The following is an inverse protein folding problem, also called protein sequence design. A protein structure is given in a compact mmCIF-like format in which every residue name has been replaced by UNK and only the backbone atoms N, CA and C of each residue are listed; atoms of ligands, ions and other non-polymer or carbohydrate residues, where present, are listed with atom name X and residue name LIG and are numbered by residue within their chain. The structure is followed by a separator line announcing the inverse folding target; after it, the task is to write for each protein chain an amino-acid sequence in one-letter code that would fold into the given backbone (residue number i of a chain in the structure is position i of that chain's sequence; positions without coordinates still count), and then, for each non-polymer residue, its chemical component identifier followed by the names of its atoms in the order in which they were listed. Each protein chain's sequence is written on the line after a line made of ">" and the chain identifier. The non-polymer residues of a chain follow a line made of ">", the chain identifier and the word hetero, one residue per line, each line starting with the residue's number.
data_IF_858156880928
#
_entry.id   IF_858156880928
#
_cell.length_a   1.000
_cell.length_b   1.000
_cell.length_c   1.000
_cell.angle_alpha   90.00
_cell.angle_beta   90.00
_cell.angle_gamma   90.00
#
_symmetry.space_group_name_H-M   'P 1'
#
loop_
_entity.id
_entity.type
_entity.pdbx_description
1 polymer ?
#
# COMPACT_ATOMS: atom_id res chain seq x y z
N UNK A 1 -30.29 38.98 7.13
CA UNK A 1 -31.05 38.24 5.69
C UNK A 1 -31.09 36.54 5.32
N UNK A 2 -30.05 37.32 3.96
CA UNK A 2 -29.91 36.72 2.86
C UNK A 2 -28.98 34.96 3.60
N UNK A 3 -27.72 35.55 4.32
CA UNK A 3 -26.49 34.58 4.75
C UNK A 3 -27.01 33.91 5.58
N UNK A 4 -28.49 33.98 6.27
CA UNK A 4 -29.02 33.25 7.15
C UNK A 4 -29.64 31.91 6.49
N UNK A 5 -29.94 32.33 5.06
CA UNK A 5 -30.73 31.23 4.80
C UNK A 5 -29.86 30.23 3.62
N UNK A 6 -28.69 30.94 3.83
CA UNK A 6 -27.52 29.84 2.84
C UNK A 6 -27.12 29.08 3.32
N UNK A 7 -26.97 29.32 5.05
CA UNK A 7 -26.62 28.25 5.99
C UNK A 7 -27.35 27.05 6.21
N UNK A 8 -29.04 27.19 5.95
CA UNK A 8 -29.90 25.93 6.09
C UNK A 8 -29.71 25.14 5.05
N UNK A 9 -29.33 25.25 3.95
CA UNK A 9 -29.06 24.64 2.80
C UNK A 9 -28.01 23.43 2.74
N UNK A 10 -27.28 23.80 3.48
CA UNK A 10 -25.89 22.85 4.08
C UNK A 10 -26.18 21.69 4.80
N UNK A 11 -27.19 21.48 4.81
CA UNK A 11 -27.58 19.69 5.30
C UNK A 11 -26.79 18.54 4.78
N UNK A 12 -25.25 18.49 5.21
CA UNK A 12 -24.89 17.85 4.71
C UNK A 12 -25.32 16.52 4.86
N UNK A 13 -25.93 15.36 3.39
CA UNK A 13 -26.63 14.74 3.53
C UNK A 13 -25.62 13.39 3.63
N UNK A 14 -26.35 12.85 5.00
CA UNK A 14 -25.39 11.54 5.42
C UNK A 14 -24.39 10.79 4.50
N UNK A 15 -23.39 10.86 4.25
CA UNK A 15 -22.39 10.18 3.26
C UNK A 15 -22.56 8.83 3.37
N UNK A 16 -22.89 8.17 2.09
CA UNK A 16 -23.05 6.60 2.34
C UNK A 16 -21.88 6.08 2.62
N UNK A 17 -22.50 4.94 4.10
CA UNK A 17 -21.34 4.12 5.03
C UNK A 17 -21.01 2.54 3.74
N UNK A 18 -20.63 2.43 2.97
CA UNK A 18 -19.92 1.21 2.55
C UNK A 18 -19.26 0.12 3.39
N UNK A 19 -19.33 -1.11 3.25
CA UNK A 19 -18.76 -1.94 4.18
C UNK A 19 -17.79 -2.55 2.97
N UNK A 20 -16.85 -3.39 3.47
CA UNK A 20 -16.40 -4.40 3.08
C UNK A 20 -16.78 -5.49 3.45
N UNK A 21 -17.33 -6.50 2.16
CA UNK A 21 -18.39 -7.74 2.37
C UNK A 21 -17.31 -8.64 3.23
N UNK A 22 -16.11 -8.81 3.01
CA UNK A 22 -15.04 -9.87 3.43
C UNK A 22 -14.94 -9.68 4.92
N UNK A 23 -14.67 -8.24 5.45
CA UNK A 23 -14.42 -7.96 6.93
C UNK A 23 -15.71 -7.30 7.73
N UNK A 24 -16.34 -6.98 6.71
CA UNK A 24 -17.35 -5.88 7.17
C UNK A 24 -17.06 -4.34 7.68
N UNK A 25 -15.73 -4.16 7.66
CA UNK A 25 -14.58 -2.80 7.82
C UNK A 25 -15.52 -1.96 7.13
N UNK A 26 -16.30 -0.80 7.33
CA UNK A 26 -16.77 0.15 7.26
C UNK A 26 -15.61 1.50 6.23
N UNK A 27 -16.44 1.45 5.21
CA UNK A 27 -15.46 2.79 4.56
C UNK A 27 -15.84 3.71 3.94
N UNK A 28 -15.27 4.99 3.74
CA UNK A 28 -15.84 6.33 2.77
C UNK A 28 -15.90 6.27 1.69
N UNK A 29 -16.77 7.03 1.50
CA UNK A 29 -16.58 7.54 -0.45
C UNK A 29 -15.16 8.23 -0.65
N UNK A 30 -14.51 9.09 0.29
CA UNK A 30 -13.17 9.39 -0.31
C UNK A 30 -12.17 8.31 -0.19
N UNK A 31 -12.32 7.39 0.67
CA UNK A 31 -11.29 6.32 0.60
C UNK A 31 -11.24 5.56 -0.75
N UNK A 32 -12.35 5.58 -1.46
CA UNK A 32 -12.75 5.05 -2.76
C UNK A 32 -12.37 5.55 -3.47
N UNK A 33 -12.35 6.83 -3.31
CA UNK A 33 -12.07 8.13 -4.82
C UNK A 33 -10.74 7.98 -4.57
N UNK A 34 -9.71 8.00 -3.70
CA UNK A 34 -8.23 7.49 -3.95
C UNK A 34 -7.77 6.78 -4.20
N UNK A 35 -8.72 5.48 -3.99
CA UNK A 35 -8.51 3.86 -4.83
C UNK A 35 -8.39 4.70 -6.40
N UNK A 36 -9.49 5.05 -6.79
CA UNK A 36 -9.66 5.88 -8.25
C UNK A 36 -8.57 6.31 -8.66
N UNK A 37 -8.34 7.07 -7.59
CA UNK A 37 -7.34 7.99 -8.06
C UNK A 37 -6.15 7.63 -8.99
N UNK A 38 -5.39 6.58 -8.19
CA UNK A 38 -4.00 6.23 -8.19
C UNK A 38 -4.17 5.00 -9.46
N UNK A 39 -5.24 4.83 -9.70
CA UNK A 39 -5.06 3.95 -11.20
C UNK A 39 -6.05 4.36 -12.32
N UNK A 40 -6.94 5.49 -12.34
CA UNK A 40 -7.24 6.07 -13.44
C UNK A 40 -6.24 6.33 -14.79
N UNK A 41 -4.75 6.81 -14.37
CA UNK A 41 -4.27 6.70 -15.55
C UNK A 41 -3.80 5.55 -15.81
N UNK A 42 -4.24 4.15 -15.12
CA UNK A 42 -3.62 2.82 -15.52
C UNK A 42 -4.64 2.22 -15.81
N UNK A 43 -5.85 2.44 -16.31
CA UNK A 43 -7.24 1.65 -16.54
C UNK A 43 -7.08 2.14 -18.11
N UNK A 44 -7.37 1.11 -18.83
CA UNK A 44 -7.60 1.13 -20.37
C UNK A 44 -9.01 0.76 -20.22
N UNK A 45 -10.05 0.18 -19.63
CA UNK A 45 -11.16 -0.09 -19.47
C UNK A 45 -12.01 0.00 -18.14
N UNK A 46 -12.97 0.25 -17.98
CA UNK A 46 -13.49 0.56 -16.27
C UNK A 46 -14.00 -1.13 -15.88
N UNK A 47 -13.89 -1.95 -16.62
CA UNK A 47 -13.90 -3.22 -15.98
C UNK A 47 -12.80 -3.98 -15.16
N UNK A 48 -11.61 -3.19 -15.50
CA UNK A 48 -10.58 -3.76 -15.01
C UNK A 48 -10.03 -2.77 -13.67
N UNK A 49 -11.11 -2.59 -13.05
CA UNK A 49 -10.56 -1.68 -11.42
C UNK A 49 -10.88 -2.68 -10.77
N UNK A 50 -11.86 -3.78 -10.76
CA UNK A 50 -12.11 -4.60 -9.58
C UNK A 50 -11.02 -5.34 -9.84
N UNK A 51 -10.53 -6.13 -10.83
CA UNK A 51 -9.28 -6.79 -10.68
C UNK A 51 -7.93 -6.34 -9.96
N UNK A 52 -7.81 -5.36 -10.39
CA UNK A 52 -6.71 -4.08 -10.17
C UNK A 52 -6.66 -3.44 -8.74
N UNK A 53 -7.97 -3.47 -8.35
CA UNK A 53 -7.85 -3.26 -6.61
C UNK A 53 -8.27 -4.12 -5.80
N UNK A 54 -8.45 -4.94 -6.22
CA UNK A 54 -9.46 -6.07 -5.24
C UNK A 54 -8.43 -6.38 -3.75
N UNK A 55 -7.27 -6.76 -3.94
CA UNK A 55 -6.48 -6.64 -2.53
C UNK A 55 -6.56 -5.50 -1.61
N UNK A 56 -7.14 -4.09 -2.18
CA UNK A 56 -7.73 -3.01 -0.87
C UNK A 56 -8.63 -3.38 0.03
N UNK A 57 -9.72 -4.33 -0.75
CA UNK A 57 -10.78 -4.97 -0.05
C UNK A 57 -10.43 -6.34 0.62
N UNK A 58 -9.38 -7.18 0.67
CA UNK A 58 -8.59 -8.35 1.05
C UNK A 58 -8.42 -8.55 2.40
N UNK A 59 -8.68 -9.13 3.54
CA UNK A 59 -8.31 -9.24 4.68
C UNK A 59 -6.91 -10.00 4.34
N UNK A 60 -7.14 -11.29 4.10
CA UNK A 60 -5.90 -11.94 3.36
C UNK A 60 -5.30 -12.02 1.98
N UNK A 61 -3.83 -11.86 1.80
CA UNK A 61 -3.65 -12.21 0.25
C UNK A 61 -3.21 -13.35 0.16
N UNK A 62 -3.30 -13.68 -1.02
CA UNK A 62 -3.06 -15.04 -1.61
C UNK A 62 -2.21 -14.82 -2.90
N UNK A 63 -1.26 -14.87 -2.57
CA UNK A 63 0.10 -15.21 -3.55
C UNK A 63 1.22 -16.40 -3.44
N UNK A 64 1.83 -16.61 -4.10
CA UNK A 64 3.19 -17.82 -3.97
C UNK A 64 4.15 -17.10 -3.50
N UNK A 65 5.05 -17.35 -2.54
CA UNK A 65 6.06 -16.58 -1.72
C UNK A 65 7.06 -15.95 -3.10
N UNK A 66 7.43 -16.67 -3.98
CA UNK A 66 8.40 -16.91 -5.06
C UNK A 66 8.10 -15.79 -5.03
N UNK A 67 6.79 -14.46 -5.64
CA UNK A 67 6.66 -13.26 -6.23
C UNK A 67 7.43 -12.52 -5.18
N UNK A 68 7.39 -12.35 -4.04
CA UNK A 68 8.00 -11.67 -2.82
C UNK A 68 9.71 -11.26 -3.97
N UNK A 69 10.27 -12.47 -4.76
CA UNK A 69 11.55 -12.13 -5.59
C UNK A 69 12.18 -11.20 -6.42
N UNK A 70 12.69 -10.42 -6.41
CA UNK A 70 12.89 -9.48 -7.47
C UNK A 70 14.59 -9.60 -7.46
N UNK A 71 14.85 -10.18 -9.37
CA UNK A 71 15.74 -10.58 -9.11
C UNK A 71 16.49 -11.61 -9.09
N UNK A 72 17.74 -12.40 -8.01
CA UNK A 72 18.26 -12.91 -7.87
C UNK A 72 18.57 -13.24 -6.80
N UNK A 73 17.38 -12.48 -5.89
CA UNK A 73 17.15 -12.59 -4.38
C UNK A 73 17.06 -13.97 -3.79
N UNK A 74 17.96 -14.28 -2.52
CA UNK A 74 17.31 -15.38 -1.75
C UNK A 74 16.46 -15.23 -0.91
N UNK A 75 15.93 -16.07 -0.14
CA UNK A 75 14.86 -16.25 0.57
C UNK A 75 14.88 -15.34 1.84
N UNK A 76 16.55 -15.28 2.86
CA UNK A 76 17.02 -14.25 3.58
C UNK A 76 17.32 -12.78 3.30
N UNK A 77 17.62 -12.47 1.99
CA UNK A 77 17.45 -11.19 1.35
C UNK A 77 16.07 -10.70 1.64
N UNK A 78 14.89 -11.18 1.12
CA UNK A 78 14.04 -10.97 0.89
C UNK A 78 13.12 -11.22 2.14
N UNK A 79 13.97 -11.97 3.30
CA UNK A 79 13.30 -11.24 4.76
C UNK A 79 13.84 -10.09 5.02
N UNK A 80 15.40 -9.46 5.25
CA UNK A 80 16.14 -9.04 5.41
C UNK A 80 15.52 -7.49 4.85
N UNK A 81 14.90 -7.20 3.68
CA UNK A 81 14.01 -6.48 2.83
C UNK A 81 12.73 -5.86 3.63
N UNK A 82 12.07 -7.33 3.68
CA UNK A 82 11.05 -6.57 4.31
C UNK A 82 10.76 -5.88 6.25
N UNK A 83 11.57 -7.00 7.02
CA UNK A 83 12.20 -6.94 8.16
C UNK A 83 12.52 -5.13 8.15
N UNK A 84 13.78 -4.81 7.32
CA UNK A 84 14.09 -3.56 6.93
C UNK A 84 12.65 -2.63 7.08
N UNK A 85 11.93 -2.89 5.76
CA UNK A 85 10.66 -2.15 5.54
C UNK A 85 9.90 -1.95 6.73
N UNK A 86 9.51 -3.01 7.40
CA UNK A 86 8.92 -2.51 8.81
C UNK A 86 9.43 -2.12 9.82
N UNK A 87 10.77 -1.95 10.03
CA UNK A 87 11.48 -1.51 10.85
C UNK A 87 11.31 0.12 11.06
N UNK A 88 11.46 0.63 9.63
CA UNK A 88 11.08 1.94 8.86
C UNK A 88 9.48 2.39 9.13
N UNK A 89 9.31 1.46 8.78
CA UNK A 89 7.73 1.99 8.16
C UNK A 89 6.58 2.24 9.93
N UNK A 90 7.12 1.10 10.63
CA UNK A 90 6.58 1.27 12.29
C UNK A 90 6.81 2.58 13.34
N UNK A 91 8.25 3.11 12.87
CA UNK A 91 8.35 4.57 13.15
C UNK A 91 7.61 5.59 12.90
N UNK A 92 7.37 6.18 11.82
CA UNK A 92 6.30 6.93 11.00
C UNK A 92 4.86 6.68 11.91
N UNK A 93 4.52 8.74 12.40
CA UNK A 93 3.31 8.19 13.16
C UNK A 93 2.57 8.61 12.19
N UNK A 94 1.25 8.15 13.09
CA UNK A 94 0.02 7.65 12.02
C UNK A 94 -0.71 9.06 11.43
N UNK A 95 -0.16 9.95 12.31
CA UNK A 95 -0.56 11.38 11.39
C UNK A 95 0.85 12.00 10.12
N UNK A 96 1.78 11.67 10.22
CA UNK A 96 2.47 11.21 9.43
C UNK A 96 2.85 10.78 8.54
N UNK A 97 1.69 9.71 8.49
CA UNK A 97 1.35 8.90 7.23
C UNK A 97 1.02 9.21 6.31
N UNK A 98 1.29 9.71 5.47
CA UNK A 98 1.50 10.32 3.40
C UNK A 98 2.55 9.90 2.75
N UNK A 99 2.12 9.40 1.73
CA UNK A 99 2.92 9.13 0.51
C UNK A 99 3.86 9.97 0.10
N UNK A 100 4.05 10.92 0.45
CA UNK A 100 5.34 11.88 0.80
C UNK A 100 6.55 11.21 2.00
N UNK A 101 5.69 11.41 2.75
CA UNK A 101 6.61 10.59 3.82
C UNK A 101 6.94 9.57 3.88
N UNK A 102 6.31 8.45 3.47
CA UNK A 102 6.50 7.02 3.22
C UNK A 102 7.78 6.83 1.81
N UNK A 103 7.51 8.01 0.95
CA UNK A 103 8.41 7.97 0.00
C UNK A 103 10.20 8.39 0.49
N UNK A 104 9.49 8.91 1.33
CA UNK A 104 11.48 9.90 1.29
C UNK A 104 11.80 9.17 2.68
N UNK A 105 11.30 8.20 3.03
CA UNK A 105 12.03 7.95 4.15
C UNK A 105 12.71 6.37 3.28
N UNK A 106 11.30 5.94 2.58
CA UNK A 106 11.79 4.11 1.65
C UNK A 106 12.64 4.44 0.88
N UNK A 107 12.89 5.91 0.14
CA UNK A 107 13.95 5.60 -1.19
C UNK A 107 15.17 6.16 -0.65
N UNK A 108 15.79 6.75 0.52
CA UNK A 108 16.65 6.87 1.09
C UNK A 108 17.05 5.81 1.38
N UNK A 109 16.45 4.71 1.82
CA UNK A 109 17.15 3.33 2.12
C UNK A 109 16.83 2.23 1.12
N UNK A 110 16.07 2.29 0.27
CA UNK A 110 16.44 1.68 -0.84
C UNK A 110 17.44 1.75 -1.94
N UNK A 111 18.28 3.21 -2.00
CA UNK A 111 19.39 3.39 -2.13
C UNK A 111 20.74 2.24 -1.87
N UNK A 112 20.48 2.53 -0.75
CA UNK A 112 21.83 1.80 0.13
C UNK A 112 21.55 -0.22 0.28
N UNK A 113 20.51 -0.50 0.30
CA UNK A 113 19.89 -1.66 0.62
C UNK A 113 20.96 -2.10 -0.27
N UNK A 114 20.90 -2.79 -1.62
CA UNK A 114 21.26 -3.43 -2.56
C UNK A 114 23.41 -3.15 -1.67
N UNK A 115 23.79 -2.11 -1.82
CA UNK A 115 25.17 -2.64 -0.63
C UNK A 115 25.11 -3.40 -0.15
N UNK A 116 23.88 -3.49 1.28
CA UNK A 116 23.99 -4.17 2.43
C UNK A 116 23.64 -6.11 2.01
N UNK A 117 23.28 -6.11 1.07
CA UNK A 117 23.05 -7.44 0.37
C UNK A 117 23.90 -7.87 -0.47
N UNK A 118 25.27 -7.36 -0.68
CA UNK A 118 26.17 -7.26 -1.95
C UNK A 118 26.27 -7.61 -3.52
N UNK A 119 24.93 -6.78 -3.64
CA UNK A 119 23.92 -6.28 -5.32
C UNK A 119 23.97 -5.47 -5.59
N UNK A 120 23.84 -5.10 -7.04
CA UNK A 120 24.36 -3.76 -7.70
C UNK A 120 23.81 -2.46 -7.12
N UNK A 121 24.35 -1.63 -7.07
CA UNK A 121 24.21 -0.67 -6.73
C UNK A 121 23.36 0.29 -7.29
N UNK A 122 21.94 1.01 -6.69
CA UNK A 122 21.03 1.94 -7.42
C UNK A 122 19.88 0.97 -8.04
N UNK A 123 19.93 -0.53 -7.92
CA UNK A 123 18.45 -1.33 -8.04
C UNK A 123 17.58 -1.07 -6.65
N UNK A 124 16.65 0.31 -6.76
CA UNK A 124 16.11 0.05 -5.44
C UNK A 124 14.90 -1.29 -5.47
N UNK A 125 15.15 -1.85 -6.54
CA UNK A 125 13.74 -3.21 -6.59
C UNK A 125 14.12 -4.44 -5.50
N UNK A 126 15.40 -4.07 -5.61
CA UNK A 126 15.93 -5.12 -4.05
C UNK A 126 15.13 -4.53 -2.47
N UNK A 127 14.73 -3.47 -2.25
CA UNK A 127 14.10 -2.95 -0.96
C UNK A 127 12.44 -3.00 -1.46
N UNK A 128 12.20 -2.33 -2.59
CA UNK A 128 10.61 -1.95 -2.72
C UNK A 128 9.85 -2.92 -4.05
N UNK A 129 10.40 -4.26 -4.18
CA UNK A 129 9.81 -5.32 -4.90
C UNK A 129 8.89 -5.86 -3.70
N UNK A 130 9.52 -6.63 -3.13
CA UNK A 130 9.12 -7.14 -1.81
C UNK A 130 8.08 -6.48 -1.29
N UNK A 131 8.14 -5.20 -0.88
CA UNK A 131 7.28 -4.74 0.02
C UNK A 131 5.98 -4.06 -0.75
N UNK A 132 6.28 -4.28 -2.12
CA UNK A 132 5.10 -4.29 -3.20
C UNK A 132 3.82 -5.27 -3.22
N UNK A 133 5.17 -6.40 -3.33
CA UNK A 133 4.37 -7.78 -3.22
C UNK A 133 3.30 -8.13 -2.03
N UNK A 134 4.77 -7.46 -1.33
CA UNK A 134 3.72 -7.97 0.49
C UNK A 134 2.66 -7.38 1.01
N UNK A 135 2.34 -6.11 -0.18
CA UNK A 135 1.26 -5.06 0.49
C UNK A 135 -0.63 -5.55 -0.37
N UNK A 136 -0.19 -6.18 -1.94
CA UNK A 136 -0.65 -6.23 -3.30
C UNK A 136 -0.36 -7.31 -3.60
N UNK A 137 -0.13 -8.59 -3.51
CA UNK A 137 0.17 -9.76 -3.76
C UNK A 137 0.10 -9.82 -4.97
N UNK A 138 0.38 -8.76 -6.22
CA UNK A 138 0.59 -8.52 -7.48
C UNK A 138 1.82 -8.12 -8.34
N UNK A 139 2.32 -8.68 -9.13
CA UNK A 139 3.53 -8.06 -9.95
C UNK A 139 3.14 -6.77 -10.53
N UNK A 140 2.01 -6.87 -10.76
CA UNK A 140 1.67 -5.34 -11.26
C UNK A 140 0.85 -4.64 -10.61
N UNK A 141 1.16 -3.34 -10.05
CA UNK A 141 -0.06 -2.35 -8.78
C UNK A 141 0.75 -1.47 -9.04
N UNK A 142 -0.02 0.04 -8.44
CA UNK A 142 0.12 1.21 -7.89
C UNK A 142 1.58 1.05 -7.58
N UNK A 143 1.88 2.14 -6.93
CA UNK A 143 3.65 2.13 -6.12
C UNK A 143 3.22 1.69 -4.32
N UNK A 144 4.01 1.32 -3.90
CA UNK A 144 4.04 1.12 -3.10
C UNK A 144 3.88 2.13 -1.69
N UNK A 145 4.11 3.06 -2.12
CA UNK A 145 4.00 4.11 -0.93
C UNK A 145 2.73 4.73 -1.53
N UNK A 146 1.78 4.92 -2.38
CA UNK A 146 0.33 4.79 -2.76
C UNK A 146 -0.19 4.22 -1.87
N UNK A 147 -0.22 2.65 -2.25
CA UNK A 147 -0.82 1.92 -1.56
C UNK A 147 -0.64 1.60 0.06
N UNK A 148 0.10 1.89 0.58
CA UNK A 148 0.48 1.85 1.95
C UNK A 148 -0.44 3.20 2.22
N UNK A 149 -0.03 4.39 1.67
CA UNK A 149 -1.05 5.44 2.01
C UNK A 149 -2.10 4.87 2.55
N UNK A 150 -2.96 4.58 1.23
CA UNK A 150 -4.47 3.99 1.48
C UNK A 150 -4.95 3.01 2.21
N UNK A 151 -4.01 2.14 2.61
CA UNK A 151 -4.56 0.66 3.45
C UNK A 151 -4.17 1.60 4.68
N UNK A 152 -3.60 2.60 5.03
CA UNK A 152 -2.81 3.21 6.39
C UNK A 152 -1.99 2.20 6.96
N UNK A 153 -1.36 2.52 8.46
CA UNK A 153 -0.57 1.75 8.89
C UNK A 153 -0.53 0.47 9.84
N UNK A 154 -1.72 -0.04 10.19
CA UNK A 154 -1.95 -0.61 10.57
C UNK A 154 -1.99 -2.15 9.85
N UNK A 155 -3.00 -1.78 8.53
CA UNK A 155 -3.30 -3.13 7.61
C UNK A 155 -1.77 -3.30 6.77
N UNK A 156 -0.56 -1.92 6.69
CA UNK A 156 0.45 -2.31 5.99
C UNK A 156 1.42 -3.03 6.61
N UNK A 157 1.70 -2.57 7.84
CA UNK A 157 2.67 -3.15 8.83
C UNK A 157 1.78 -5.10 8.59
N UNK A 158 0.70 -5.24 9.07
CA UNK A 158 0.23 -6.47 9.16
C UNK A 158 0.66 -7.44 7.91
N UNK A 159 0.75 -6.96 6.83
CA UNK A 159 0.55 -7.47 5.64
C UNK A 159 2.25 -7.79 5.19
N UNK A 160 3.20 -6.78 6.21
CA UNK A 160 4.87 -6.78 5.77
C UNK A 160 4.71 -8.23 6.72
N UNK A 161 3.81 -8.33 7.93
CA UNK A 161 4.41 -9.55 8.90
C UNK A 161 3.38 -10.99 8.38
N UNK A 162 2.59 -11.30 7.86
CA UNK A 162 2.40 -12.05 6.87
C UNK A 162 3.39 -12.48 5.78
N UNK A 163 4.01 -11.24 5.02
CA UNK A 163 5.09 -12.12 4.00
C UNK A 163 5.87 -12.45 5.08
N UNK A 164 6.69 -11.89 5.72
CA UNK A 164 7.79 -12.39 6.73
C UNK A 164 7.46 -13.94 7.12
N UNK A 165 6.14 -14.21 7.51
CA UNK A 165 5.62 -15.38 7.96
C UNK A 165 5.16 -16.48 6.92
N UNK A 166 5.62 -16.20 5.24
CA UNK A 166 5.26 -16.46 3.94
C UNK A 166 6.87 -17.49 4.15
N UNK A 167 8.11 -16.70 4.09
CA UNK A 167 9.37 -16.35 4.26
C UNK A 167 9.97 -17.17 5.35
N UNK A 168 9.45 -17.54 6.20
CA UNK A 168 10.10 -18.23 7.11
C UNK A 168 10.42 -19.62 6.97
#
# INVERSE_FOLDING_TARGET
>A
MMEKELKLFREEKPQPEYKISETGEKISLDWIKKIILIYQERLKKLSEISELTDFFFKEKLKYDKSLLRWSEMLDKEIRHSLDKSEKILSKIRTEDWTKENLESFLLLEAEKFPKEIKKEIGDRGYLLWPLRVALTGKEASAGPFEVAEILGKEKTLKRIREALYKIS
#
